data_IF_921897107938
#
_entry.id   IF_921897107938
#
_cell.length_a   1.000
_cell.length_b   1.000
_cell.length_c   1.000
_cell.angle_alpha   90.00
_cell.angle_beta   90.00
_cell.angle_gamma   90.00
#
_symmetry.space_group_name_H-M   'P 1'
#
loop_
_entity.id
_entity.type
_entity.pdbx_description
1 polymer ?
#
# COMPACT_ATOMS: atom_id res chain seq x y z
N UNK A 1 -21.95 -8.76 23.16
CA UNK A 1 -22.86 -7.41 22.75
C UNK A 1 -23.60 -7.30 24.08
N UNK A 2 -24.17 -5.86 24.08
CA UNK A 2 -25.47 -5.45 25.43
C UNK A 2 -26.34 -6.07 24.74
N UNK A 3 -27.28 -6.74 24.98
CA UNK A 3 -28.33 -7.22 25.17
C UNK A 3 -29.38 -6.08 24.56
N UNK A 4 -29.19 -4.96 25.07
CA UNK A 4 -30.42 -3.73 25.17
C UNK A 4 -30.02 -3.17 23.61
N UNK A 5 -29.26 -2.82 23.05
CA UNK A 5 -28.41 -2.36 21.27
C UNK A 5 -28.56 -3.48 20.54
N UNK A 6 -28.39 -5.07 21.10
CA UNK A 6 -28.12 -6.03 19.94
C UNK A 6 -29.08 -5.88 18.33
N UNK A 7 -29.95 -5.84 18.68
CA UNK A 7 -31.26 -6.11 17.58
C UNK A 7 -30.76 -4.26 16.94
N UNK A 8 -31.34 -3.26 17.61
CA UNK A 8 -30.75 -2.11 16.88
C UNK A 8 -29.47 -2.34 15.85
N UNK A 9 -28.64 -2.72 16.69
CA UNK A 9 -27.49 -2.53 15.74
C UNK A 9 -27.50 -3.90 14.60
N UNK A 10 -27.63 -4.72 14.65
CA UNK A 10 -27.82 -5.67 13.84
C UNK A 10 -28.92 -5.08 12.92
N UNK A 11 -29.88 -4.46 12.98
CA UNK A 11 -31.13 -3.51 11.99
C UNK A 11 -30.22 -2.78 11.03
N UNK A 12 -29.75 -1.81 11.77
CA UNK A 12 -28.89 -0.74 11.38
C UNK A 12 -27.53 -0.58 10.13
N UNK A 13 -26.66 -1.94 10.79
CA UNK A 13 -25.49 -1.69 10.23
C UNK A 13 -25.74 -2.77 8.96
N UNK A 14 -26.33 -3.49 8.95
CA UNK A 14 -26.92 -4.53 7.71
C UNK A 14 -27.60 -3.72 6.33
N UNK A 15 -26.14 -3.17 5.62
CA UNK A 15 -26.39 -3.14 4.31
C UNK A 15 -26.90 -3.85 2.89
N UNK A 16 -26.39 -5.36 2.76
CA UNK A 16 -26.71 -6.43 1.93
C UNK A 16 -27.53 -6.97 3.07
N UNK A 17 -28.75 -7.42 2.61
CA UNK A 17 -29.74 -8.37 3.28
C UNK A 17 -29.23 -9.88 2.95
N UNK A 18 -28.30 -10.46 1.88
CA UNK A 18 -27.38 -11.14 1.65
C UNK A 18 -26.61 -11.91 2.65
N UNK A 19 -26.18 -10.69 3.32
CA UNK A 19 -24.74 -10.88 4.03
C UNK A 19 -25.06 -10.46 5.51
N UNK A 20 -24.65 -11.25 6.44
CA UNK A 20 -25.39 -11.29 7.78
C UNK A 20 -24.13 -10.30 8.73
N UNK A 21 -25.54 -9.47 10.01
CA UNK A 21 -24.80 -8.00 10.42
C UNK A 21 -23.26 -8.42 10.65
N UNK A 22 -23.05 -9.73 11.40
CA UNK A 22 -21.84 -10.32 11.75
C UNK A 22 -20.82 -10.01 10.90
N UNK A 23 -20.89 -10.76 9.84
CA UNK A 23 -19.71 -10.17 8.57
C UNK A 23 -19.70 -9.19 8.13
N UNK A 24 -20.75 -8.12 8.21
CA UNK A 24 -20.55 -6.86 7.23
C UNK A 24 -19.39 -6.25 8.52
N UNK A 25 -19.75 -6.26 10.02
CA UNK A 25 -18.62 -5.57 10.82
C UNK A 25 -17.59 -5.68 10.82
N UNK A 26 -17.11 -7.35 10.49
CA UNK A 26 -16.21 -8.21 10.65
C UNK A 26 -15.05 -7.81 9.81
N UNK A 27 -15.69 -7.88 8.32
CA UNK A 27 -14.99 -7.02 7.42
C UNK A 27 -14.59 -5.22 7.80
N UNK A 28 -15.34 -4.83 7.88
CA UNK A 28 -15.36 -3.19 7.90
C UNK A 28 -14.26 -3.07 9.41
N UNK A 29 -14.33 -4.11 10.12
CA UNK A 29 -13.56 -3.81 11.22
C UNK A 29 -11.76 -4.00 10.77
N UNK A 30 -11.82 -5.36 10.07
CA UNK A 30 -10.87 -5.87 9.63
C UNK A 30 -9.93 -4.79 8.22
N UNK A 31 -10.94 -4.04 7.69
CA UNK A 31 -10.17 -3.05 6.97
C UNK A 31 -9.73 -2.06 7.44
N UNK A 32 -10.13 -1.61 8.92
CA UNK A 32 -10.31 -0.61 9.87
C UNK A 32 -8.72 -0.91 10.69
N UNK A 33 -8.90 -2.38 10.64
CA UNK A 33 -7.09 -2.57 11.39
C UNK A 33 -6.33 -2.71 9.98
N UNK A 34 -6.84 -3.17 9.26
CA UNK A 34 -5.07 -2.66 8.09
C UNK A 34 -4.98 -1.21 7.46
N UNK A 35 -6.00 -0.18 7.53
CA UNK A 35 -5.72 0.59 7.15
C UNK A 35 -5.70 2.06 8.26
N UNK A 36 -5.69 1.48 9.40
CA UNK A 36 -5.95 2.99 10.17
C UNK A 36 -5.53 2.53 11.80
N UNK A 37 -5.33 1.19 12.14
CA UNK A 37 -4.88 1.02 13.68
C UNK A 37 -3.50 1.21 14.08
N UNK A 38 -3.67 1.23 14.96
CA UNK A 38 -2.16 1.29 15.21
C UNK A 38 -0.91 0.56 14.55
N UNK A 39 -1.31 -0.93 14.36
CA UNK A 39 -0.90 -2.25 13.79
C UNK A 39 -0.82 -1.69 12.26
N UNK A 40 -1.86 -0.97 11.63
CA UNK A 40 -2.02 -0.98 10.30
C UNK A 40 -0.72 0.43 9.62
N UNK A 41 -0.70 1.34 10.58
CA UNK A 41 -0.03 2.32 10.76
C UNK A 41 1.21 2.58 10.38
N UNK A 42 1.76 1.35 11.43
CA UNK A 42 3.25 0.72 12.01
C UNK A 42 3.71 -0.25 10.30
N UNK A 43 2.88 -0.90 9.62
CA UNK A 43 3.01 -1.23 9.34
C UNK A 43 3.29 -0.77 8.04
N UNK A 44 2.56 -0.02 7.29
CA UNK A 44 1.99 1.28 5.85
C UNK A 44 3.69 1.79 6.18
N UNK A 45 4.01 2.17 7.51
CA UNK A 45 5.40 3.03 7.16
C UNK A 45 6.69 1.52 7.47
N UNK A 46 6.96 1.07 7.88
CA UNK A 46 7.52 -0.43 7.63
C UNK A 46 7.99 -0.26 6.21
N UNK A 47 6.76 -0.78 5.73
CA UNK A 47 6.55 -1.13 3.54
C UNK A 47 7.70 0.32 3.17
N UNK A 48 7.29 1.00 3.52
CA UNK A 48 8.38 2.25 2.57
C UNK A 48 9.46 2.40 2.88
N UNK A 49 9.80 2.36 4.14
CA UNK A 49 11.26 3.01 4.96
C UNK A 49 11.46 1.49 5.43
N UNK A 50 11.58 0.43 5.14
CA UNK A 50 12.54 -0.89 5.84
C UNK A 50 13.37 -1.20 5.40
N UNK A 51 13.73 -0.59 4.20
CA UNK A 51 14.96 -0.82 3.42
C UNK A 51 15.85 0.91 3.01
N UNK A 52 15.25 1.68 3.87
CA UNK A 52 15.77 2.77 3.78
C UNK A 52 14.38 3.77 2.73
N UNK A 53 14.55 4.83 2.89
CA UNK A 53 13.31 6.01 2.21
C UNK A 53 13.20 5.94 0.82
N UNK A 54 12.41 5.46 -0.08
CA UNK A 54 12.13 5.28 -1.54
C UNK A 54 13.36 6.42 -2.61
N UNK A 55 13.56 7.40 -1.69
CA UNK A 55 14.79 8.01 -2.64
C UNK A 55 16.36 7.18 -2.58
N UNK A 56 16.53 6.35 -2.04
CA UNK A 56 17.96 5.46 -1.60
C UNK A 56 17.46 4.61 -2.95
N UNK A 57 16.53 3.79 -2.83
CA UNK A 57 16.14 2.90 -3.89
C UNK A 57 16.68 3.43 -5.45
N UNK A 58 16.08 4.70 -5.51
CA UNK A 58 16.63 5.59 -6.95
C UNK A 58 18.15 6.00 -6.81
N UNK A 59 18.57 6.36 -5.55
CA UNK A 59 20.02 6.53 -5.81
C UNK A 59 20.80 4.79 -6.19
N UNK A 60 20.24 3.91 -5.39
CA UNK A 60 21.20 2.48 -6.02
C UNK A 60 21.17 2.11 -7.34
N UNK A 61 20.19 2.33 -7.94
CA UNK A 61 19.42 1.75 -9.24
C UNK A 61 20.47 3.32 -9.92
N UNK A 62 20.38 4.25 -10.31
CA UNK A 62 21.21 5.21 -10.40
C UNK A 62 22.81 4.88 -10.98
N UNK A 63 23.21 4.25 -9.25
CA UNK A 63 24.67 4.36 -9.04
C UNK A 63 24.90 3.24 -9.63
N UNK A 64 24.16 2.17 -10.29
CA UNK A 64 24.51 0.51 -10.60
C UNK A 64 24.36 0.78 -11.82
N UNK A 65 23.71 1.95 -12.23
CA UNK A 65 23.45 1.83 -13.75
C UNK A 65 24.45 1.95 -14.75
N UNK A 66 24.72 1.47 -15.75
CA UNK A 66 25.91 2.19 -16.70
C UNK A 66 24.98 3.10 -17.62
N UNK A 67 25.52 4.51 -16.98
CA UNK A 67 25.18 5.35 -18.08
C UNK A 67 25.60 5.52 -19.18
N UNK A 68 26.82 5.59 -19.27
CA UNK A 68 27.83 5.21 -20.50
C UNK A 68 27.38 4.63 -21.54
N UNK A 69 27.06 3.33 -21.32
CA UNK A 69 26.77 2.39 -22.37
C UNK A 69 25.63 2.94 -23.17
N UNK A 70 24.33 3.90 -22.01
CA UNK A 70 23.44 4.44 -22.70
C UNK A 70 23.74 5.56 -23.60
N UNK A 71 24.74 6.82 -23.09
CA UNK A 71 25.51 7.78 -23.98
C UNK A 71 26.48 6.82 -25.71
N UNK A 72 26.95 6.09 -25.12
CA UNK A 72 27.67 5.44 -26.26
C UNK A 72 26.75 5.05 -27.13
N UNK A 73 25.24 4.41 -26.92
CA UNK A 73 24.38 4.03 -28.06
C UNK A 73 23.42 5.28 -28.24
N UNK A 74 23.24 5.75 -27.70
CA UNK A 74 23.00 7.01 -28.31
C UNK A 74 23.78 7.54 -29.22
N UNK A 75 24.86 8.14 -28.64
CA UNK A 75 26.15 8.59 -29.80
C UNK A 75 26.00 8.15 -30.66
N UNK A 76 26.33 6.55 -30.99
CA UNK A 76 26.43 5.55 -31.96
C UNK A 76 25.08 5.83 -33.23
N UNK A 77 24.09 5.82 -32.56
CA UNK A 77 22.51 5.89 -33.18
C UNK A 77 22.41 7.06 -34.06
N UNK A 78 23.53 8.19 -33.23
CA UNK A 78 22.95 9.78 -34.10
C UNK A 78 24.27 10.05 -35.07
N UNK A 79 25.37 9.36 -34.98
CA UNK A 79 26.15 9.34 -35.98
C UNK A 79 27.29 10.34 -35.29
N UNK A 80 27.02 10.73 -34.09
CA UNK A 80 28.31 11.20 -33.16
C UNK A 80 28.88 10.76 -33.15
N UNK A 81 30.83 11.05 -33.00
CA UNK A 81 32.24 10.71 -33.10
C UNK A 81 33.29 10.79 -32.06
N UNK A 82 32.86 12.02 -31.06
CA UNK A 82 33.60 12.66 -30.19
C UNK A 82 33.28 11.57 -28.49
#
# INVERSE_FOLDING_TARGET
MNPEVKSLLEKYITRNPNISPENQHLLWRHVGDILCSSIGGVSAVAAIHGGGSPVMEKIAITSQYDIEARKRMVKSLAGIKD
#
